data_IF_909005968672
#
_entry.id   IF_909005968672
#
_cell.length_a   1.000
_cell.length_b   1.000
_cell.length_c   1.000
_cell.angle_alpha   90.00
_cell.angle_beta   90.00
_cell.angle_gamma   90.00
#
_symmetry.space_group_name_H-M   'P 1'
#
loop_
_entity.id
_entity.type
_entity.pdbx_description
1 polymer ?
#
# COMPACT_ATOMS: atom_id res chain seq x y z
N UNK A 1 -18.81 10.08 21.97
CA UNK A 1 -17.74 9.48 21.28
C UNK A 1 -17.93 7.94 20.52
N UNK A 2 -17.93 7.42 19.49
CA UNK A 2 -17.86 6.00 19.56
C UNK A 2 -16.56 5.36 18.96
N UNK A 3 -16.50 4.41 19.73
CA UNK A 3 -14.97 3.57 19.92
C UNK A 3 -15.22 1.93 18.96
N UNK A 4 -14.88 1.58 17.98
CA UNK A 4 -14.84 0.14 17.78
C UNK A 4 -13.61 -0.44 17.51
N UNK A 5 -13.51 -1.81 17.81
CA UNK A 5 -12.07 -2.25 17.73
C UNK A 5 -12.78 -2.98 16.07
N UNK A 6 -11.86 -2.82 14.87
CA UNK A 6 -12.17 -3.52 13.74
C UNK A 6 -11.12 -4.85 13.23
N UNK A 7 -10.21 -4.43 14.33
CA UNK A 7 -9.40 -5.62 14.30
C UNK A 7 -8.52 -5.65 14.70
N UNK A 8 -7.65 -6.73 15.35
CA UNK A 8 -6.07 -6.96 15.93
C UNK A 8 -5.51 -5.24 15.38
N UNK A 9 -5.27 -4.62 16.36
CA UNK A 9 -4.26 -3.57 16.68
C UNK A 9 -4.53 -2.45 15.62
N UNK A 10 -6.11 -2.37 15.50
CA UNK A 10 -6.83 -1.13 14.55
C UNK A 10 -8.57 -1.06 15.26
N UNK A 11 -8.39 0.21 15.68
CA UNK A 11 -9.42 0.88 15.98
C UNK A 11 -10.29 2.12 14.54
N UNK A 12 -11.44 2.21 15.18
CA UNK A 12 -12.26 3.21 14.47
C UNK A 12 -12.67 4.01 15.49
N UNK A 13 -12.18 4.96 15.60
CA UNK A 13 -13.31 6.51 17.06
C UNK A 13 -13.97 7.39 15.66
N UNK A 14 -14.83 7.44 16.01
CA UNK A 14 -15.82 8.53 15.51
C UNK A 14 -16.34 9.55 16.93
N UNK A 15 -16.03 10.70 16.04
CA UNK A 15 -15.94 11.83 17.04
C UNK A 15 -17.55 12.66 17.16
N UNK A 16 -18.29 12.25 16.39
CA UNK A 16 -19.73 12.64 16.19
C UNK A 16 -19.49 14.45 15.96
N UNK A 17 -19.55 15.12 16.52
CA UNK A 17 -20.15 16.70 16.24
C UNK A 17 -18.64 17.32 15.94
N UNK A 18 -17.40 17.12 17.17
CA UNK A 18 -16.20 17.27 15.87
C UNK A 18 -15.93 17.20 14.66
N UNK A 19 -16.81 15.73 14.14
CA UNK A 19 -16.55 15.65 12.70
C UNK A 19 -15.19 14.72 12.35
N UNK A 20 -14.46 14.47 13.24
CA UNK A 20 -12.91 13.31 13.55
C UNK A 20 -13.49 12.19 13.33
N UNK A 21 -13.33 11.59 12.11
CA UNK A 21 -13.36 10.14 11.78
C UNK A 21 -11.70 9.42 12.07
N UNK A 22 -11.55 8.38 12.79
CA UNK A 22 -10.06 8.47 13.32
C UNK A 22 -9.58 6.79 13.40
N UNK A 23 -8.76 6.43 11.85
CA UNK A 23 -7.87 5.57 12.19
C UNK A 23 -7.23 4.89 13.04
N UNK A 24 -7.25 4.36 14.03
CA UNK A 24 -6.42 3.85 14.94
C UNK A 24 -5.36 2.87 14.60
N UNK A 25 -4.15 2.74 14.24
CA UNK A 25 -3.69 1.24 13.68
C UNK A 25 -3.22 1.59 12.34
N UNK A 26 -2.98 0.94 11.61
CA UNK A 26 -2.55 0.88 9.87
C UNK A 26 -1.75 0.20 9.07
N UNK A 27 -1.83 -0.88 9.56
CA UNK A 27 -0.96 -2.10 8.83
C UNK A 27 -2.02 -2.26 7.27
N UNK A 28 -0.98 -3.25 6.64
CA UNK A 28 -1.85 -3.62 5.58
C UNK A 28 -2.71 -4.32 5.65
N UNK A 29 -4.08 -3.90 4.31
CA UNK A 29 -5.65 -3.79 4.25
C UNK A 29 -6.31 -2.79 5.22
N UNK A 30 -6.21 -1.92 6.02
CA UNK A 30 -6.60 -1.57 7.16
C UNK A 30 -7.85 -0.67 6.51
N UNK A 31 -7.76 -0.06 5.64
CA UNK A 31 -8.92 0.36 4.57
C UNK A 31 -10.24 -0.46 4.35
N UNK A 32 -9.33 -1.87 4.07
CA UNK A 32 -10.68 -3.24 3.84
C UNK A 32 -11.22 -3.64 4.99
N UNK A 33 -10.75 -3.39 6.24
CA UNK A 33 -11.42 -3.66 7.74
C UNK A 33 -12.46 -2.13 7.58
N UNK A 34 -11.50 -0.95 7.31
CA UNK A 34 -12.72 0.33 7.97
C UNK A 34 -14.58 -0.21 6.88
N UNK A 35 -13.80 -0.78 5.83
CA UNK A 35 -14.93 -0.91 5.29
C UNK A 35 -15.99 -1.91 5.73
N UNK A 36 -15.46 -3.38 6.10
CA UNK A 36 -16.25 -4.24 6.49
C UNK A 36 -16.65 -4.00 8.03
N UNK A 37 -16.29 -3.14 8.54
CA UNK A 37 -16.82 -2.59 9.85
C UNK A 37 -17.67 -1.17 9.87
N UNK A 38 -18.31 -0.81 8.65
CA UNK A 38 -19.17 -0.14 8.50
C UNK A 38 -18.01 1.70 8.70
N UNK A 39 -17.36 1.97 8.79
CA UNK A 39 -16.33 2.81 9.05
C UNK A 39 -16.77 3.68 7.69
N UNK A 40 -16.52 3.11 6.51
CA UNK A 40 -16.72 3.73 5.22
C UNK A 40 -18.52 3.79 4.68
N UNK A 41 -19.42 4.85 4.18
CA UNK A 41 -20.22 5.14 4.05
C UNK A 41 -20.52 5.55 3.02
N UNK A 42 -21.35 5.19 1.95
CA UNK A 42 -22.10 6.28 0.97
C UNK A 42 -22.84 7.41 1.40
N UNK A 43 -22.36 8.80 1.01
CA UNK A 43 -22.96 10.02 1.21
C UNK A 43 -23.34 10.59 -0.34
N UNK A 44 -24.51 11.19 0.04
CA UNK A 44 -25.33 11.73 -1.33
C UNK A 44 -25.28 13.56 -0.68
N UNK A 45 -24.39 14.24 -1.89
CA UNK A 45 -24.80 16.15 -1.73
C UNK A 45 -24.90 16.74 -3.14
N UNK A 46 -25.91 17.37 -3.29
CA UNK A 46 -26.12 17.88 -4.85
C UNK A 46 -26.29 17.28 -6.11
N UNK A 47 -26.81 15.90 -5.54
CA UNK A 47 -27.04 14.85 -6.78
C UNK A 47 -25.93 13.56 -6.50
N UNK A 48 -24.96 14.56 -6.63
CA UNK A 48 -23.36 13.60 -6.36
C UNK A 48 -22.97 12.43 -5.78
N UNK A 49 -23.13 11.00 -5.68
CA UNK A 49 -22.47 10.14 -4.12
C UNK A 49 -21.21 10.11 -4.44
N UNK A 50 -20.83 9.77 -2.99
CA UNK A 50 -19.19 10.20 -2.92
C UNK A 50 -19.13 9.01 -1.58
N UNK A 51 -18.30 8.96 -0.74
CA UNK A 51 -17.96 8.22 0.60
C UNK A 51 -16.92 8.86 1.39
N UNK A 52 -18.03 8.61 2.25
CA UNK A 52 -17.32 9.10 3.46
C UNK A 52 -16.72 8.22 4.71
N UNK A 53 -15.59 8.46 5.44
CA UNK A 53 -15.33 7.35 6.01
C UNK A 53 -13.50 8.21 6.92
N UNK A 54 -13.16 7.71 7.36
CA UNK A 54 -11.77 8.18 8.00
C UNK A 54 -11.05 9.27 7.56
N UNK A 55 -11.25 10.35 8.33
CA UNK A 55 -10.13 11.81 7.75
C UNK A 55 -8.89 11.66 8.46
N UNK A 56 -8.82 11.16 9.52
CA UNK A 56 -7.51 10.95 10.44
C UNK A 56 -7.09 9.30 10.72
N UNK A 57 -5.77 9.60 10.40
CA UNK A 57 -5.17 7.87 10.66
C UNK A 57 -3.99 8.40 12.61
N UNK A 58 -3.90 7.32 13.22
CA UNK A 58 -3.17 7.54 14.12
C UNK A 58 -2.06 6.60 13.84
N UNK A 59 -0.97 6.86 13.92
CA UNK A 59 -0.15 5.57 13.61
C UNK A 59 0.47 4.81 14.51
N UNK A 60 0.51 3.51 14.55
CA UNK A 60 1.30 2.56 15.67
C UNK A 60 2.88 3.30 15.99
N UNK A 61 3.45 3.73 16.86
CA UNK A 61 4.86 3.49 17.45
C UNK A 61 5.88 2.83 16.75
N UNK A 62 5.09 1.18 17.30
CA UNK A 62 6.15 -0.03 16.62
C UNK A 62 5.91 0.11 15.18
N UNK A 63 7.17 0.68 14.37
CA UNK A 63 7.06 0.06 12.90
C UNK A 63 6.80 -1.36 12.38
N UNK A 64 7.15 -1.93 13.61
CA UNK A 64 6.70 -4.10 12.87
C UNK A 64 6.46 -4.36 14.18
N UNK A 65 5.26 -5.12 13.88
CA UNK A 65 4.78 -6.26 15.27
C UNK A 65 4.37 -7.60 14.63
N UNK A 66 4.95 -8.54 15.38
CA UNK A 66 5.07 -9.77 14.64
C UNK A 66 5.08 -10.28 13.17
N UNK A 67 6.52 -9.43 13.02
CA UNK A 67 7.36 -9.79 11.76
C UNK A 67 6.17 -9.02 10.41
N UNK A 68 5.15 -7.88 10.98
CA UNK A 68 4.38 -7.33 9.74
C UNK A 68 4.76 -5.79 10.05
N UNK A 69 4.68 -4.85 8.92
CA UNK A 69 4.54 -3.48 8.78
C UNK A 69 3.38 -3.11 9.81
N UNK A 70 3.05 -1.70 11.10
CA UNK A 70 2.21 -1.98 11.54
C UNK A 70 1.67 -0.30 10.90
N UNK A 71 2.64 -0.10 10.48
CA UNK A 71 1.98 1.48 9.26
C UNK A 71 2.08 1.11 7.52
N UNK A 72 1.44 0.93 6.99
CA UNK A 72 1.13 1.58 5.27
C UNK A 72 -0.16 2.00 5.41
N UNK A 73 0.28 3.20 5.39
CA UNK A 73 -1.25 4.00 5.00
C UNK A 73 -1.70 5.04 4.09
N UNK A 74 -0.66 4.39 2.88
CA UNK A 74 -0.91 4.77 1.71
C UNK A 74 -2.81 5.06 1.46
N UNK A 75 -3.24 3.40 0.91
CA UNK A 75 -3.99 2.95 0.61
C UNK A 75 -5.53 3.66 1.62
N UNK A 76 -5.58 3.91 2.89
CA UNK A 76 -6.50 4.79 3.67
C UNK A 76 -5.72 6.45 3.25
N UNK A 77 -4.63 6.92 2.95
CA UNK A 77 -4.82 7.95 2.65
C UNK A 77 -5.34 8.68 1.07
N UNK A 78 -5.24 7.60 0.21
CA UNK A 78 -5.58 7.80 -1.35
C UNK A 78 -6.83 7.74 -1.11
N UNK A 79 -7.42 6.46 -0.16
CA UNK A 79 -9.06 6.61 0.00
C UNK A 79 -9.77 7.93 -0.27
N UNK A 80 -9.32 8.94 1.52
CA UNK A 80 -9.63 10.17 1.90
C UNK A 80 -9.58 10.83 0.68
N UNK A 81 -7.70 11.20 -0.15
CA UNK A 81 -7.61 11.93 -1.49
C UNK A 81 -8.75 11.72 -2.54
N UNK A 82 -9.13 10.60 -2.96
CA UNK A 82 -9.83 10.25 -4.29
C UNK A 82 -11.08 10.05 -4.26
N UNK A 83 -11.39 8.93 -2.82
CA UNK A 83 -12.76 8.04 -2.79
C UNK A 83 -13.88 9.12 -2.24
N UNK A 84 -13.38 9.76 -1.29
CA UNK A 84 -13.74 10.72 -0.28
C UNK A 84 -13.76 12.01 -1.00
N UNK A 85 -12.82 12.09 -1.90
CA UNK A 85 -12.66 13.20 -3.24
C UNK A 85 -11.89 14.58 -1.96
N UNK A 86 -11.04 14.52 -1.08
CA UNK A 86 -10.80 15.64 -0.52
C UNK A 86 -9.27 16.36 -1.30
N UNK A 87 -9.16 15.86 -2.17
CA UNK A 87 -7.96 16.68 -3.12
C UNK A 87 -8.79 16.99 -4.60
N UNK A 88 -9.76 16.08 -4.74
CA UNK A 88 -10.57 16.52 -6.18
C UNK A 88 -10.68 17.74 -6.25
N UNK A 89 -10.83 19.00 -7.00
CA UNK A 89 -11.33 20.02 -7.20
C UNK A 89 -13.13 20.41 -7.52
N UNK A 90 -13.67 20.77 -6.82
CA UNK A 90 -15.18 21.11 -7.07
C UNK A 90 -16.03 19.80 -6.59
N UNK A 91 -15.53 18.76 -5.90
CA UNK A 91 -15.98 17.22 -5.12
C UNK A 91 -16.57 17.91 -3.98
N UNK A 92 -17.65 17.14 -3.41
CA UNK A 92 -18.39 17.59 -2.26
C UNK A 92 -17.70 17.15 -0.85
N UNK A 93 -16.62 16.65 -1.13
CA UNK A 93 -16.04 15.70 0.15
C UNK A 93 -14.05 16.69 0.35
N UNK A 94 -14.14 17.73 -0.86
CA UNK A 94 -13.38 18.76 -0.91
C UNK A 94 -13.70 20.17 -0.29
N UNK A 95 -13.57 20.21 0.89
CA UNK A 95 -13.80 21.23 2.10
C UNK A 95 -13.03 21.60 2.80
N UNK A 96 -11.31 21.84 1.71
CA UNK A 96 -10.12 22.49 2.49
C UNK A 96 -9.22 21.88 3.46
N UNK A 97 -10.55 20.83 3.91
CA UNK A 97 -9.27 19.72 4.91
C UNK A 97 -8.62 18.73 4.81
N UNK A 98 -7.49 18.11 5.09
CA UNK A 98 -6.58 17.39 4.77
C UNK A 98 -6.30 16.20 5.49
N UNK A 99 -6.40 15.14 4.82
CA UNK A 99 -6.33 13.88 5.90
C UNK A 99 -4.81 14.18 6.86
N UNK A 100 -5.52 13.72 8.18
CA UNK A 100 -4.97 14.21 9.32
C UNK A 100 -3.92 12.77 9.47
N UNK A 101 -2.44 12.91 9.38
CA UNK A 101 -1.84 12.15 10.19
C UNK A 101 -1.18 12.27 11.55
N UNK A 102 -1.46 11.18 12.40
CA UNK A 102 -0.54 11.17 13.93
C UNK A 102 -0.05 10.33 14.32
N UNK A 103 1.32 10.68 14.88
CA UNK A 103 2.20 9.45 15.30
C UNK A 103 3.58 10.66 15.78
N UNK A 104 4.55 9.50 16.30
CA UNK A 104 5.82 10.01 16.40
C UNK A 104 6.82 10.33 15.44
N UNK A 105 7.51 11.52 15.39
CA UNK A 105 8.25 12.62 14.33
C UNK A 105 8.56 11.80 13.56
N UNK A 106 9.25 10.40 13.70
CA UNK A 106 10.11 9.48 12.18
C UNK A 106 9.52 8.84 11.70
N UNK A 107 8.16 8.28 12.35
CA UNK A 107 6.99 7.75 12.03
C UNK A 107 6.51 8.30 10.67
N UNK A 108 5.35 9.40 11.24
CA UNK A 108 4.97 10.81 10.48
C UNK A 108 5.71 10.93 9.04
N UNK A 109 7.17 11.06 9.55
CA UNK A 109 8.11 11.58 8.37
C UNK A 109 8.11 10.42 7.34
N UNK A 110 8.43 9.24 7.81
CA UNK A 110 8.48 8.36 7.06
C UNK A 110 7.10 7.80 6.40
N UNK A 111 6.31 7.92 6.84
CA UNK A 111 4.59 7.64 5.98
C UNK A 111 4.27 8.47 5.13
N UNK A 112 4.55 10.17 5.16
CA UNK A 112 4.35 11.10 4.22
C UNK A 112 5.52 10.20 2.90
N UNK A 113 5.94 10.50 3.55
CA UNK A 113 7.28 9.97 2.18
C UNK A 113 6.63 8.69 1.92
N UNK A 114 6.58 7.57 1.78
CA UNK A 114 5.87 6.53 1.45
C UNK A 114 4.59 6.53 0.89
N UNK A 115 3.55 7.67 1.16
CA UNK A 115 2.16 8.37 0.89
C UNK A 115 2.41 8.92 -0.51
N UNK A 116 3.82 9.90 -0.47
CA UNK A 116 3.91 10.57 -1.71
C UNK A 116 4.39 9.27 -2.88
N UNK A 117 5.25 8.56 -2.87
CA UNK A 117 5.73 7.94 -3.51
C UNK A 117 4.56 7.00 -3.85
N UNK A 118 3.42 6.46 -3.18
CA UNK A 118 2.45 5.53 -3.66
C UNK A 118 1.34 6.84 -4.55
N UNK A 119 1.05 8.16 -4.14
CA UNK A 119 0.46 8.86 -4.82
C UNK A 119 0.86 9.73 -5.88
N UNK A 120 2.24 9.58 -5.99
CA UNK A 120 3.04 10.29 -7.46
C UNK A 120 4.38 9.18 -8.31
N UNK A 121 4.63 8.42 -6.94
CA UNK A 121 5.95 7.65 -7.52
C UNK A 121 6.96 8.80 -7.60
N UNK A 122 7.62 8.65 -8.42
CA UNK A 122 9.53 9.04 -8.50
C UNK A 122 8.93 10.06 -9.39
N UNK A 123 9.09 11.84 -8.97
CA UNK A 123 8.77 12.55 -9.47
C UNK A 123 10.13 14.07 -10.38
N UNK A 124 11.23 13.45 -9.49
CA UNK A 124 12.64 13.77 -10.31
C UNK A 124 12.79 12.96 -11.37
N UNK A 125 13.14 13.65 -12.52
CA UNK A 125 13.49 12.88 -13.96
C UNK A 125 14.90 12.32 -14.04
N UNK A 126 15.52 12.62 -13.48
CA UNK A 126 16.98 12.17 -13.28
C UNK A 126 16.95 10.86 -12.33
N UNK A 127 15.96 10.95 -11.39
CA UNK A 127 16.11 9.50 -10.55
C UNK A 127 14.97 8.78 -11.46
N UNK A 128 13.72 9.03 -12.26
CA UNK A 128 13.15 8.55 -12.74
C UNK A 128 13.49 7.55 -13.84
N UNK A 129 14.26 8.02 -14.99
CA UNK A 129 14.91 7.67 -15.58
C UNK A 129 16.14 8.43 -15.72
N UNK A 130 17.27 7.67 -15.53
CA UNK A 130 18.87 8.19 -15.54
C UNK A 130 19.32 8.12 -16.93
N UNK A 131 19.65 9.27 -17.37
CA UNK A 131 20.58 9.43 -19.23
C UNK A 131 19.46 9.14 -20.00
N UNK A 132 18.27 8.57 -19.53
CA UNK A 132 16.73 8.81 -20.74
C UNK A 132 15.81 9.98 -20.29
N UNK A 133 15.68 11.12 -20.74
CA UNK A 133 15.34 12.27 -20.48
C UNK A 133 13.72 12.33 -21.35
N UNK A 134 13.51 11.81 -22.53
CA UNK A 134 12.67 11.23 -23.34
C UNK A 134 11.28 10.30 -22.27
N UNK A 135 12.10 9.08 -22.38
CA UNK A 135 10.73 8.52 -21.39
C UNK A 135 10.84 9.15 -19.90
N UNK A 136 11.93 9.80 -19.29
CA UNK A 136 11.25 10.86 -18.22
C UNK A 136 10.14 11.79 -18.54
N UNK A 137 10.04 12.58 -19.73
CA UNK A 137 9.32 13.43 -20.04
C UNK A 137 8.32 12.92 -20.38
N UNK A 138 7.81 11.65 -20.89
CA UNK A 138 6.90 10.59 -21.08
C UNK A 138 6.07 10.50 -20.21
N UNK A 139 6.71 9.78 -19.35
CA UNK A 139 6.26 9.14 -17.78
C UNK A 139 5.98 10.75 -17.00
N UNK A 140 6.65 11.03 -16.77
CA UNK A 140 6.23 12.22 -15.71
C UNK A 140 5.08 13.34 -16.30
N UNK A 141 4.76 13.39 -17.92
CA UNK A 141 3.74 13.58 -18.52
C UNK A 141 2.67 13.27 -18.45
N UNK A 142 2.54 11.62 -17.83
CA UNK A 142 1.22 11.07 -18.47
C UNK A 142 0.83 11.42 -16.43
N UNK A 143 1.85 11.02 -15.16
CA UNK A 143 1.40 10.96 -14.30
C UNK A 143 0.98 12.95 -13.52
N UNK A 144 1.51 13.79 -13.99
CA UNK A 144 0.71 14.96 -14.33
C UNK A 144 -0.63 15.16 -14.83
N UNK A 145 -0.69 14.29 -15.82
CA UNK A 145 -2.43 14.66 -15.90
C UNK A 145 -3.04 14.11 -14.57
N UNK A 146 -2.98 12.62 -14.20
CA UNK A 146 -3.48 11.85 -12.92
C UNK A 146 -3.39 12.90 -11.77
N UNK A 147 -2.10 13.84 -11.69
CA UNK A 147 -2.13 14.50 -10.43
C UNK A 147 -2.84 15.97 -10.74
N UNK A 148 -3.71 16.27 -11.57
CA UNK A 148 -4.33 17.49 -11.77
C UNK A 148 -3.47 18.72 -12.26
N UNK A 149 -2.40 18.13 -13.14
CA UNK A 149 -1.53 19.28 -13.65
C UNK A 149 -0.09 19.37 -12.78
N UNK A 150 -0.11 18.79 -11.31
CA UNK A 150 1.06 19.40 -10.78
C UNK A 150 0.98 18.17 -9.66
N UNK A 151 2.14 17.70 -9.53
CA UNK A 151 2.48 17.18 -8.05
C UNK A 151 3.03 17.99 -7.10
N UNK A 152 1.89 18.10 -5.91
CA UNK A 152 1.42 18.60 -4.85
C UNK A 152 2.58 18.11 -3.46
N UNK A 153 3.41 19.27 -2.58
CA UNK A 153 4.41 18.69 -1.89
C UNK A 153 3.34 18.29 -0.87
N UNK A 154 4.15 17.02 0.02
CA UNK A 154 3.32 16.33 1.31
C UNK A 154 2.16 17.52 2.24
N UNK A 155 2.87 18.32 2.46
CA UNK A 155 2.27 19.35 3.08
C UNK A 155 1.25 19.88 2.92
N UNK A 156 1.25 20.09 1.28
CA UNK A 156 -0.24 20.55 0.73
C UNK A 156 -1.20 19.30 0.90
N UNK A 157 -1.06 18.00 0.89
CA UNK A 157 -1.86 17.10 0.62
C UNK A 157 -2.00 16.33 2.16
N UNK A 158 -1.25 16.39 3.26
CA UNK A 158 -1.67 15.99 4.51
C UNK A 158 -1.58 16.92 5.62
N UNK A 159 -2.05 16.59 6.64
CA UNK A 159 -1.55 17.56 7.74
C UNK A 159 -0.71 16.59 8.57
N UNK A 160 0.15 17.09 9.01
CA UNK A 160 1.01 16.24 9.83
C UNK A 160 0.99 17.01 11.69
N UNK A 161 0.52 15.65 12.39
CA UNK A 161 0.84 15.99 13.66
C UNK A 161 1.50 15.09 14.39
N UNK A 162 2.76 15.74 14.96
CA UNK A 162 3.84 15.17 15.74
C UNK A 162 3.24 14.89 17.19
N UNK A 163 3.51 13.69 18.09
CA UNK A 163 3.26 13.05 19.29
C UNK A 163 4.73 13.06 19.99
N UNK A 164 4.48 14.52 20.53
CA UNK A 164 5.88 14.53 20.76
C UNK A 164 6.34 15.05 22.08
N UNK A 165 4.53 15.39 23.04
CA UNK A 165 4.54 15.10 24.30
C UNK A 165 3.27 14.24 25.24
N UNK A 166 3.10 14.17 26.16
CA UNK A 166 1.83 13.53 26.22
C UNK A 166 0.38 13.40 26.50
N UNK A 167 0.11 14.71 25.72
CA UNK A 167 -1.12 15.30 25.04
C UNK A 167 -0.71 16.24 24.34
N UNK A 168 -1.67 16.30 22.85
CA UNK A 168 -1.82 16.63 21.76
C UNK A 168 -3.06 17.03 21.09
N UNK A 169 -3.58 18.05 20.85
CA UNK A 169 -4.67 18.38 20.25
C UNK A 169 -4.89 18.26 18.91
N UNK A 170 -5.63 17.01 18.04
CA UNK A 170 -5.94 16.35 16.83
C UNK A 170 -5.96 17.60 16.28
N UNK A 171 -7.69 18.15 16.40
CA UNK A 171 -8.61 19.08 16.24
C UNK A 171 -9.63 19.11 16.32
N UNK A 172 -10.23 20.63 16.17
CA UNK A 172 -11.52 21.21 16.91
C UNK A 172 -11.68 20.64 18.33
N UNK A 173 -10.95 20.73 19.45
CA UNK A 173 -11.08 20.36 21.13
C UNK A 173 -11.01 18.83 20.77
N UNK A 174 -10.46 17.76 20.09
CA UNK A 174 -10.31 16.75 20.60
C UNK A 174 -8.77 16.21 20.81
N UNK A 175 -8.75 15.85 21.65
CA UNK A 175 -7.39 15.58 22.32
C UNK A 175 -6.82 14.11 22.29
N UNK A 176 -5.76 13.84 21.94
CA UNK A 176 -5.16 12.73 22.50
C UNK A 176 -3.82 12.59 23.30
N UNK A 177 -4.30 11.90 24.39
CA UNK A 177 -3.65 11.51 25.29
C UNK A 177 -2.45 10.00 25.02
N UNK A 178 -0.98 10.49 25.24
CA UNK A 178 -0.31 8.86 24.98
C UNK A 178 -0.08 8.36 26.18
N UNK A 179 -0.75 6.73 26.35
CA UNK A 179 -0.78 6.45 28.17
C UNK A 179 0.41 5.53 28.28
N UNK A 180 0.95 4.76 27.04
CA UNK A 180 2.65 4.29 26.76
C UNK A 180 2.53 3.87 25.23
N UNK A 181 2.91 3.08 25.00
CA UNK A 181 3.59 2.81 23.91
C UNK A 181 2.26 2.42 23.00
N UNK A 182 2.14 2.29 22.13
CA UNK A 182 0.79 2.19 21.13
C UNK A 182 -0.36 2.20 22.13
N UNK A 183 -0.74 2.70 23.17
CA UNK A 183 -1.41 2.85 24.32
C UNK A 183 -2.09 4.62 23.88
N UNK A 184 -3.34 4.96 23.55
CA UNK A 184 -3.71 6.23 23.95
C UNK A 184 -5.32 6.00 24.42
N UNK A 185 -5.56 7.48 24.85
CA UNK A 185 -7.17 7.89 25.26
C UNK A 185 -7.56 9.44 24.50
N UNK A 186 -8.49 8.81 23.66
CA UNK A 186 -8.98 10.26 22.91
C UNK A 186 -9.83 10.97 24.05
N UNK A 187 -10.03 12.41 23.87
CA UNK A 187 -10.64 12.85 24.92
C UNK A 187 -11.25 13.90 24.39
N UNK A 188 -12.93 14.21 24.56
CA UNK A 188 -13.38 14.93 23.56
C UNK A 188 -14.36 15.56 24.47
N UNK A 189 -14.96 16.89 24.71
CA UNK A 189 -16.53 17.12 25.73
C UNK A 189 -16.32 16.71 26.77
N UNK A 190 -15.44 15.84 27.79
CA UNK A 190 -14.73 15.29 28.84
C UNK A 190 -15.99 13.76 28.73
N UNK A 191 -15.60 13.38 27.07
CA UNK A 191 -16.02 12.23 26.93
C UNK A 191 -14.87 11.48 26.71
N UNK A 192 -14.41 9.78 27.49
CA UNK A 192 -13.09 9.45 26.36
C UNK A 192 -13.12 8.24 26.00
N UNK A 193 -11.88 7.92 24.63
CA UNK A 193 -12.40 6.59 24.33
C UNK A 193 -10.01 5.85 24.29
N UNK A 194 -10.35 4.52 24.74
CA UNK A 194 -9.07 4.44 24.85
C UNK A 194 -8.74 3.08 23.66
N UNK A 195 -7.44 3.18 23.05
CA UNK A 195 -7.42 2.04 22.23
C UNK A 195 -6.01 1.64 22.33
N UNK A 196 -5.65 0.55 22.19
CA UNK A 196 -4.28 -0.12 22.14
C UNK A 196 -4.04 -0.78 20.86
N UNK A 197 -3.12 -0.27 20.09
CA UNK A 197 -2.52 -0.86 19.06
C UNK A 197 -1.72 -1.92 18.91
N UNK A 198 -1.46 -2.10 20.47
CA UNK A 198 -0.79 -3.96 20.51
C UNK A 198 -1.47 -5.15 19.95
N UNK A 199 -0.56 -5.73 19.38
CA UNK A 199 -0.98 -7.02 19.11
C UNK A 199 -1.13 -8.15 20.74
N UNK A 200 -2.14 -8.63 20.90
CA UNK A 200 -1.93 -9.33 22.32
C UNK A 200 -1.94 -10.84 21.82
N UNK A 201 -1.30 -11.17 22.61
CA UNK A 201 -0.33 -13.33 22.80
C UNK A 201 -1.38 -13.76 22.00
N UNK A 202 -0.84 -14.28 20.90
CA UNK A 202 -1.13 -14.86 19.65
C UNK A 202 -2.10 -14.40 18.53
N UNK A 203 -2.34 -13.28 18.83
CA UNK A 203 -2.83 -12.05 18.02
C UNK A 203 -1.73 -11.94 16.73
N UNK A 204 -2.42 -11.55 15.65
CA UNK A 204 -1.63 -11.09 13.79
C UNK A 204 -2.78 -10.49 13.50
N UNK A 205 -2.11 -9.58 12.43
CA UNK A 205 -3.09 -8.59 11.75
C UNK A 205 -3.79 -9.59 10.60
N UNK A 206 -5.32 -9.32 11.06
CA UNK A 206 -6.24 -9.93 10.07
C UNK A 206 -6.15 -9.97 8.56
N UNK A 207 -6.15 -10.77 7.93
CA UNK A 207 -6.89 -10.96 6.73
C UNK A 207 -7.85 -10.60 6.69
N UNK A 208 -8.55 -9.34 5.90
CA UNK A 208 -10.19 -9.25 5.76
C UNK A 208 -10.97 -10.33 5.15
N UNK A 209 -10.40 -10.51 4.40
CA UNK A 209 -11.34 -11.85 3.21
C UNK A 209 -11.11 -13.10 3.64
N UNK A 210 -11.98 -14.34 2.97
CA UNK A 210 -11.56 -15.69 2.93
C UNK A 210 -10.84 -16.10 1.63
N UNK A 211 -9.80 -16.92 2.08
CA UNK A 211 -9.05 -17.13 1.17
C UNK A 211 -9.65 -18.72 1.01
N UNK A 212 -9.92 -18.87 -0.19
CA UNK A 212 -10.73 -20.39 -0.84
C UNK A 212 -9.15 -21.07 -1.55
N UNK A 213 -9.20 -22.70 -0.48
CA UNK A 213 -8.05 -23.26 -0.66
C UNK A 213 -8.61 -24.18 -1.88
N UNK A 214 -7.41 -24.02 -3.33
CA UNK A 214 -7.20 -24.59 -4.30
C UNK A 214 -5.48 -24.88 -4.73
N UNK A 215 -5.78 -26.13 -5.42
CA UNK A 215 -4.03 -26.53 -5.96
C UNK A 215 -3.70 -25.90 -6.91
N UNK A 216 -2.70 -25.36 -7.10
CA UNK A 216 -1.91 -24.83 -8.42
C UNK A 216 -1.63 -25.90 -9.16
N UNK A 217 -2.28 -25.96 -10.10
CA UNK A 217 -1.41 -26.67 -11.17
C UNK A 217 -0.44 -26.18 -11.87
N UNK A 218 0.72 -27.32 -11.79
CA UNK A 218 2.01 -26.86 -12.59
C UNK A 218 2.50 -27.67 -14.08
N UNK A 219 1.86 -27.23 -14.94
CA UNK A 219 1.89 -27.39 -16.03
C UNK A 219 3.39 -26.20 -16.78
N UNK A 220 3.52 -26.84 -17.78
CA UNK A 220 4.51 -26.14 -18.60
C UNK A 220 4.87 -25.05 -19.25
N UNK A 221 3.55 -24.29 -19.08
CA UNK A 221 3.19 -22.81 -18.73
C UNK A 221 1.16 -22.85 -18.58
N UNK A 222 1.36 -22.09 -17.25
CA UNK A 222 -0.11 -22.45 -16.78
C UNK A 222 0.11 -20.44 -16.15
N UNK A 223 -1.24 -19.96 -15.75
CA UNK A 223 -1.29 -19.10 -14.90
C UNK A 223 -2.67 -19.04 -14.22
N UNK A 224 -1.99 -18.98 -12.49
CA UNK A 224 -2.77 -18.93 -11.52
C UNK A 224 -2.93 -17.89 -10.92
N UNK A 225 -4.48 -17.32 -10.93
CA UNK A 225 -4.45 -16.16 -10.50
C UNK A 225 -4.95 -16.32 -8.68
N UNK A 226 -4.31 -15.46 -8.13
CA UNK A 226 -4.60 -15.53 -6.75
C UNK A 226 -5.86 -14.55 -5.96
N UNK A 227 -5.92 -13.53 -7.01
CA UNK A 227 -7.01 -12.42 -6.07
C UNK A 227 -7.38 -11.38 -7.87
N UNK A 228 -8.41 -11.14 -7.63
CA UNK A 228 -9.18 -9.94 -8.54
C UNK A 228 -9.99 -9.00 -8.23
N UNK A 229 -9.39 -8.55 -6.62
CA UNK A 229 -9.87 -7.43 -6.27
C UNK A 229 -8.73 -6.17 -6.08
N UNK A 230 -9.09 -4.96 -6.17
CA UNK A 230 -8.26 -3.78 -6.14
C UNK A 230 -7.97 -3.37 -4.46
N UNK A 231 -7.40 -2.57 -4.34
CA UNK A 231 -6.80 -1.85 -3.11
C UNK A 231 -8.29 -1.70 -2.08
N UNK A 232 -9.13 -1.54 -2.30
CA UNK A 232 -10.65 -1.01 -1.71
C UNK A 232 -11.86 -1.91 -1.56
N UNK A 233 -11.27 -2.95 -2.61
CA UNK A 233 -12.69 -4.09 -2.09
C UNK A 233 -12.41 -5.11 -1.01
N UNK A 234 -13.18 -5.21 -0.29
CA UNK A 234 -13.18 -5.82 1.23
C UNK A 234 -13.39 -7.41 1.15
N UNK A 235 -13.88 -7.71 -0.05
CA UNK A 235 -14.42 -8.86 0.01
C UNK A 235 -13.15 -9.98 -0.70
N UNK A 236 -12.57 -9.16 -1.42
CA UNK A 236 -11.41 -10.48 -2.22
C UNK A 236 -10.42 -9.97 -2.09
N UNK A 237 -9.06 -10.94 -2.17
CA UNK A 237 -7.71 -10.19 -2.41
C UNK A 237 -7.27 -9.43 -3.30
N UNK A 238 -6.17 -8.81 -3.05
CA UNK A 238 -5.89 -7.72 -4.34
C UNK A 238 -5.26 -8.64 -5.61
N UNK A 239 -5.30 -7.81 -6.94
CA UNK A 239 -4.60 -8.73 -8.22
C UNK A 239 -3.83 -9.40 -7.61
N UNK A 240 -3.41 -10.72 -7.96
CA UNK A 240 -2.05 -10.71 -8.02
C UNK A 240 -2.48 -12.18 -8.87
N UNK A 241 -1.01 -12.82 -9.67
CA UNK A 241 -1.18 -14.18 -10.58
C UNK A 241 0.06 -14.77 -10.28
N UNK A 242 0.00 -16.24 -10.12
CA UNK A 242 1.33 -17.07 -10.22
C UNK A 242 1.28 -17.51 -12.17
N UNK A 243 2.59 -16.82 -12.87
CA UNK A 243 2.85 -17.32 -14.22
C UNK A 243 3.85 -18.35 -14.16
N UNK A 244 3.91 -19.51 -14.19
CA UNK A 244 4.54 -20.60 -14.18
C UNK A 244 5.31 -20.34 -15.78
N UNK A 245 6.51 -21.33 -15.91
CA UNK A 245 7.26 -21.73 -17.45
C UNK A 245 8.50 -22.35 -16.95
N UNK A 246 8.70 -23.14 -17.54
CA UNK A 246 10.30 -23.70 -17.98
C UNK A 246 10.42 -24.22 -16.52
N UNK A 247 9.52 -25.07 -15.58
CA UNK A 247 9.57 -25.06 -14.26
C UNK A 247 9.62 -24.45 -13.15
N UNK A 248 9.79 -23.17 -13.32
CA UNK A 248 9.94 -22.21 -12.50
C UNK A 248 8.95 -21.52 -12.58
N UNK A 249 8.01 -21.12 -10.67
CA UNK A 249 6.73 -20.28 -10.64
C UNK A 249 7.30 -18.66 -10.27
N UNK A 250 6.87 -17.73 -10.89
CA UNK A 250 6.83 -16.27 -10.98
C UNK A 250 5.57 -15.76 -10.36
N UNK A 251 5.31 -14.97 -9.11
CA UNK A 251 4.17 -14.18 -8.81
C UNK A 251 4.25 -12.93 -10.15
N UNK A 252 3.44 -12.50 -10.33
CA UNK A 252 2.95 -11.09 -10.51
C UNK A 252 1.96 -10.19 -9.84
N UNK A 253 3.07 -9.26 -9.05
CA UNK A 253 2.19 -8.67 -8.35
C UNK A 253 2.09 -8.90 -7.37
N UNK A 254 2.58 -8.02 -5.86
CA UNK A 254 2.13 -8.92 -4.42
C UNK A 254 1.23 -7.79 -3.24
N UNK A 255 0.33 -7.84 -3.85
CA UNK A 255 -0.76 -6.88 -2.74
C UNK A 255 -0.46 -7.54 -1.29
N UNK A 256 -1.29 -7.11 -0.81
CA UNK A 256 -1.38 -7.37 1.04
C UNK A 256 -1.83 -9.04 1.20
N UNK A 257 -1.35 -9.65 2.54
CA UNK A 257 -1.21 -10.35 2.54
C UNK A 257 -1.39 -11.90 1.37
N UNK A 258 -0.30 -11.75 0.53
CA UNK A 258 0.34 -12.48 -0.78
C UNK A 258 0.66 -13.70 0.13
N UNK A 259 1.13 -13.95 1.09
CA UNK A 259 1.86 -15.43 1.85
C UNK A 259 0.81 -16.22 2.04
N UNK A 260 -0.19 -15.75 2.47
CA UNK A 260 -1.49 -16.19 2.86
C UNK A 260 -2.54 -16.83 1.29
N UNK A 261 -2.16 -16.07 0.34
CA UNK A 261 -2.70 -16.30 -0.80
C UNK A 261 -2.32 -17.43 -1.55
N UNK A 262 -0.87 -17.70 -1.49
CA UNK A 262 0.44 -18.20 -1.69
C UNK A 262 0.12 -19.78 -0.96
N UNK A 263 0.22 -19.60 0.24
CA UNK A 263 -0.34 -20.75 0.74
C UNK A 263 -1.84 -21.62 0.34
N UNK A 264 -2.94 -20.14 0.41
CA UNK A 264 -4.49 -21.18 -0.10
C UNK A 264 -4.47 -21.49 -1.35
N UNK A 265 -3.64 -22.04 -1.84
CA UNK A 265 -3.17 -22.53 -3.59
C UNK A 265 -1.92 -23.62 -3.14
N UNK A 266 -1.18 -23.74 -1.88
CA UNK A 266 -0.67 -24.74 -1.56
C UNK A 266 0.67 -24.41 -2.33
N UNK A 267 1.31 -23.20 -2.03
CA UNK A 267 2.54 -22.61 -2.37
C UNK A 267 3.37 -21.93 -1.18
N UNK A 268 4.40 -22.09 -1.02
CA UNK A 268 5.32 -21.35 0.43
C UNK A 268 6.02 -20.56 -0.64
N UNK A 269 6.56 -18.96 0.07
CA UNK A 269 7.29 -18.43 -0.93
C UNK A 269 8.58 -18.68 -1.03
N UNK A 270 9.21 -19.14 -0.35
CA UNK A 270 10.53 -20.39 -0.85
C UNK A 270 10.17 -21.18 -2.29
N UNK A 271 9.06 -20.86 -3.00
CA UNK A 271 8.49 -21.86 -4.15
C UNK A 271 8.71 -20.99 -5.49
N UNK A 272 8.76 -19.54 -5.49
CA UNK A 272 8.42 -18.84 -6.14
C UNK A 272 10.37 -18.74 -6.86
N UNK A 273 10.66 -18.50 -8.01
CA UNK A 273 11.71 -17.74 -8.33
C UNK A 273 11.86 -16.61 -8.43
N UNK A 274 11.05 -15.56 -8.52
CA UNK A 274 11.04 -14.28 -8.42
C UNK A 274 9.36 -13.45 -8.36
N UNK A 275 9.23 -12.32 -8.40
CA UNK A 275 8.09 -11.21 -8.18
C UNK A 275 8.29 -10.54 -9.64
N UNK A 276 7.75 -10.24 -10.39
CA UNK A 276 7.30 -9.73 -11.36
C UNK A 276 6.69 -7.96 -10.50
N UNK A 277 7.23 -7.01 -11.02
CA UNK A 277 6.28 -5.86 -10.50
C UNK A 277 5.80 -5.03 -11.42
N UNK A 278 4.04 -5.18 -11.61
CA UNK A 278 4.13 -3.69 -12.59
C UNK A 278 3.89 -2.43 -12.25
N UNK A 279 3.63 -1.98 -10.90
CA UNK A 279 4.04 -1.07 -10.23
C UNK A 279 3.53 -1.06 -8.67
N UNK A 280 4.27 0.10 -8.36
CA UNK A 280 4.43 -0.15 -6.49
C UNK A 280 2.86 0.89 -5.41
N UNK A 281 1.98 0.84 -6.12
CA UNK A 281 0.46 0.74 -5.29
C UNK A 281 0.44 -0.43 -4.32
N UNK A 282 0.06 0.10 -3.09
CA UNK A 282 0.23 -0.95 -1.97
C UNK A 282 -0.95 -2.27 -2.16
N UNK A 283 -1.60 -2.32 -3.30
CA UNK A 283 -2.25 -3.75 -3.34
C UNK A 283 -1.60 -4.20 -4.56
N UNK A 284 -0.40 -3.87 -4.99
CA UNK A 284 0.53 -4.83 -5.84
C UNK A 284 1.87 -4.75 -5.59
N UNK A 285 2.28 -3.77 -4.35
CA UNK A 285 3.14 -4.20 -3.73
C UNK A 285 3.38 -4.35 -2.32
N UNK A 286 3.04 -4.17 -1.17
CA UNK A 286 2.98 -4.04 0.17
C UNK A 286 3.54 -5.74 0.68
N UNK A 287 2.84 -6.65 0.27
CA UNK A 287 3.15 -7.82 0.07
C UNK A 287 4.88 -8.44 0.12
N UNK A 288 5.44 -7.45 -0.56
CA UNK A 288 6.87 -8.09 -0.86
C UNK A 288 7.77 -7.91 0.32
N UNK A 289 7.16 -7.37 1.45
CA UNK A 289 7.29 -7.35 3.03
C UNK A 289 7.42 -7.93 3.53
N UNK A 290 6.20 -8.99 3.08
CA UNK A 290 6.04 -10.82 3.81
C UNK A 290 7.19 -11.22 3.00
N UNK A 291 7.30 -11.46 1.96
CA UNK A 291 8.44 -12.30 1.28
C UNK A 291 9.62 -11.87 0.97
N UNK A 292 10.05 -10.51 2.01
CA UNK A 292 11.79 -10.64 2.14
C UNK A 292 12.20 -11.54 3.49
N UNK A 293 11.37 -11.84 4.18
CA UNK A 293 11.15 -12.74 5.23
C UNK A 293 11.31 -14.30 4.48
N UNK A 294 11.30 -14.49 3.03
CA UNK A 294 11.61 -16.23 2.41
C UNK A 294 13.29 -16.65 2.96
N UNK A 295 12.98 -17.56 2.99
CA UNK A 295 14.63 -18.19 2.75
C UNK A 295 15.85 -18.03 2.15
N UNK A 296 14.69 -18.37 0.94
CA UNK A 296 15.18 -17.92 -0.58
C UNK A 296 15.35 -16.42 -0.74
N UNK A 297 16.25 -15.98 -1.07
CA UNK A 297 16.19 -14.97 -1.91
C UNK A 297 15.64 -14.66 -3.07
N UNK A 298 14.88 -14.11 -3.78
CA UNK A 298 13.65 -13.94 -4.72
C UNK A 298 14.39 -12.76 -5.36
N UNK A 299 14.46 -13.45 -6.83
CA UNK A 299 14.26 -12.12 -7.83
C UNK A 299 13.14 -11.46 -7.83
N UNK A 300 13.45 -10.20 -8.09
CA UNK A 300 12.57 -8.53 -8.10
C UNK A 300 12.64 -8.12 -9.65
N UNK A 301 11.61 -8.29 -10.43
CA UNK A 301 12.39 -7.92 -12.10
C UNK A 301 10.38 -7.60 -12.61
N UNK A 302 11.17 -6.01 -12.85
CA UNK A 302 10.50 -5.04 -13.25
C UNK A 302 11.22 -4.07 -14.37
N UNK A 303 10.10 -3.15 -14.99
CA UNK A 303 11.12 -1.94 -15.50
C UNK A 303 11.90 -1.29 -14.50
N UNK A 304 13.02 -0.41 -15.47
CA UNK A 304 13.59 0.03 -14.44
C UNK A 304 13.25 1.29 -13.48
N UNK A 305 12.55 2.41 -13.98
CA UNK A 305 11.40 3.06 -13.03
C UNK A 305 11.30 2.52 -11.90
N UNK A 306 10.25 1.36 -12.22
CA UNK A 306 9.40 0.77 -11.13
C UNK A 306 10.22 0.44 -10.00
N UNK A 307 11.48 -0.54 -10.27
CA UNK A 307 12.58 -1.05 -9.51
C UNK A 307 12.83 0.21 -8.62
N UNK A 308 13.11 1.21 -9.26
CA UNK A 308 13.21 2.22 -8.27
C UNK A 308 12.61 3.15 -7.41
N UNK A 309 11.26 3.41 -7.93
CA UNK A 309 10.17 3.57 -7.17
C UNK A 309 10.11 1.84 -5.94
N UNK A 310 9.98 1.02 -6.43
CA UNK A 310 9.95 0.22 -5.30
C UNK A 310 11.12 0.07 -4.25
N UNK A 311 12.02 0.29 -4.68
CA UNK A 311 13.45 0.39 -3.44
C UNK A 311 13.05 1.34 -2.61
N UNK A 312 12.61 2.86 -3.38
CA UNK A 312 12.35 3.99 -2.51
C UNK A 312 11.18 3.89 -1.47
N UNK A 313 10.20 3.44 -1.91
CA UNK A 313 9.07 2.66 -0.93
C UNK A 313 9.48 2.24 0.16
N UNK A 314 9.95 0.92 -0.18
CA UNK A 314 10.47 0.01 0.79
C UNK A 314 11.46 1.03 1.45
N UNK A 315 12.46 1.57 1.40
CA UNK A 315 13.44 2.49 1.90
C UNK A 315 12.63 3.66 3.09
N UNK A 316 11.72 4.25 2.60
CA UNK A 316 10.43 5.18 3.45
C UNK A 316 9.91 4.05 4.32
N UNK A 317 8.98 2.94 4.15
CA UNK A 317 8.60 2.17 4.99
C UNK A 317 9.48 1.42 5.99
N UNK A 318 11.10 0.94 5.63
CA UNK A 318 11.71 -0.02 6.63
C UNK A 318 12.81 0.77 7.38
N UNK A 319 12.92 2.07 6.67
CA UNK A 319 13.84 3.15 7.28
C UNK A 319 15.72 2.59 7.20
N UNK A 320 15.80 1.32 6.06
CA UNK A 320 17.07 0.38 5.73
C UNK A 320 17.14 1.09 4.44
N UNK A 321 18.61 1.58 4.15
CA UNK A 321 19.04 2.68 2.87
C UNK A 321 19.34 1.57 1.55
N UNK A 322 19.57 2.00 0.74
CA UNK A 322 19.42 1.56 -0.87
C UNK A 322 20.13 0.20 -0.79
N UNK A 323 21.10 -0.15 -0.15
CA UNK A 323 22.12 -1.27 -0.14
C UNK A 323 21.42 -2.67 0.52
N UNK A 324 20.65 -2.11 1.66
CA UNK A 324 20.04 -3.32 2.23
C UNK A 324 18.72 -3.90 1.18
N UNK A 325 17.99 -3.06 0.60
CA UNK A 325 17.43 -3.57 -0.48
C UNK A 325 18.23 -4.66 -1.40
N UNK A 326 18.84 -4.26 -1.81
CA UNK A 326 19.63 -5.56 -3.07
C UNK A 326 19.84 -6.82 -1.74
N UNK A 327 20.56 -6.92 -0.71
CA UNK A 327 20.36 -8.45 -0.06
C UNK A 327 18.77 -8.78 0.20
N UNK A 328 18.17 -7.59 0.13
CA UNK A 328 16.49 -8.39 0.27
C UNK A 328 16.07 -9.12 -1.19
N UNK A 329 16.32 -8.48 -2.35
CA UNK A 329 16.03 -9.02 -3.48
C UNK A 329 17.04 -9.36 -4.39
N UNK A 330 17.17 -10.12 -5.06
CA UNK A 330 18.00 -9.94 -6.56
C UNK A 330 17.25 -8.99 -7.51
N UNK A 331 17.73 -8.14 -7.70
CA UNK A 331 17.15 -6.86 -8.96
C UNK A 331 17.45 -7.35 -10.07
N UNK A 332 16.32 -7.88 -11.23
CA UNK A 332 16.16 -7.83 -12.61
C UNK A 332 15.85 -6.90 -13.17
N UNK A 333 16.43 -6.05 -13.90
CA UNK A 333 15.96 -4.93 -14.22
C UNK A 333 15.48 -5.37 -15.76
N UNK A 334 14.09 -5.30 -16.41
CA UNK A 334 13.71 -5.71 -17.80
C UNK A 334 13.90 -4.51 -18.15
N UNK A 335 13.93 -4.83 -19.82
CA UNK A 335 13.92 -3.86 -20.76
C UNK A 335 12.84 -3.82 -21.44
N UNK A 336 11.48 -2.28 -20.87
CA UNK A 336 10.27 -2.44 -21.72
C UNK A 336 10.53 -2.17 -23.55
N UNK A 337 9.07 -2.97 -23.47
CA UNK A 337 9.05 -2.51 -24.95
C UNK A 337 9.19 -3.83 -26.06
N UNK A 338 10.46 -4.32 -25.12
CA UNK A 338 11.15 -6.06 -25.84
C UNK A 338 10.82 -7.06 -25.20
N UNK A 339 10.99 -8.45 -25.82
CA UNK A 339 11.06 -9.80 -24.90
C UNK A 339 12.20 -9.49 -24.17
N UNK A 340 12.20 -9.88 -23.01
CA UNK A 340 13.27 -10.41 -22.15
C UNK A 340 13.20 -11.85 -21.62
N UNK A 341 14.22 -12.69 -21.92
CA UNK A 341 14.35 -14.25 -22.21
C UNK A 341 14.62 -14.17 -20.66
N UNK A 342 13.92 -15.07 -19.50
CA UNK A 342 14.45 -16.09 -18.66
C UNK A 342 13.83 -17.39 -18.84
N UNK A 343 14.45 -17.65 -17.83
CA UNK A 343 14.60 -19.35 -17.66
C UNK A 343 13.14 -20.49 -18.21
N UNK A 344 12.49 -20.55 -19.22
CA UNK A 344 11.88 -21.05 -19.56
C UNK A 344 10.36 -19.98 -20.18
N UNK A 345 11.02 -18.82 -19.89
CA UNK A 345 9.57 -18.01 -20.28
C UNK A 345 10.42 -16.02 -20.59
N UNK A 346 9.39 -16.17 -21.73
CA UNK A 346 9.59 -14.86 -22.24
C UNK A 346 8.57 -13.89 -21.57
N UNK A 347 9.39 -12.87 -21.06
CA UNK A 347 8.35 -11.58 -21.06
C UNK A 347 8.38 -9.91 -21.45
N UNK A 348 7.54 -9.45 -21.81
CA UNK A 348 7.65 -7.96 -22.47
C UNK A 348 6.90 -7.09 -21.48
N UNK A 349 7.37 -6.37 -20.79
CA UNK A 349 6.90 -5.22 -19.72
C UNK A 349 6.42 -3.76 -20.85
N UNK A 350 5.56 -3.43 -21.54
CA UNK A 350 5.17 -2.53 -21.94
C UNK A 350 4.81 -1.25 -20.79
N UNK A 351 5.04 0.10 -20.79
CA UNK A 351 4.34 1.45 -20.35
C UNK A 351 2.93 1.33 -20.58
N UNK A 352 2.11 1.69 -19.29
CA UNK A 352 0.69 2.07 -19.30
C UNK A 352 0.88 3.38 -18.45
N UNK A 353 -0.46 4.14 -19.20
CA UNK A 353 -1.08 5.28 -18.70
C UNK A 353 -1.36 4.69 -16.68
N UNK A 354 -1.12 5.36 -15.93
CA UNK A 354 -1.38 5.21 -14.60
C UNK A 354 -0.76 6.54 -13.80
N UNK A 355 -1.20 6.81 -12.12
CA UNK A 355 -0.66 7.63 -11.76
C UNK A 355 0.76 7.56 -11.28
N UNK A 356 1.35 6.36 -10.80
CA UNK A 356 2.46 5.41 -11.12
C UNK A 356 3.56 5.35 -12.17
N UNK A 357 4.69 4.93 -12.16
CA UNK A 357 5.45 4.28 -13.46
C UNK A 357 4.64 2.83 -13.45
N UNK A 358 4.49 2.49 -14.68
CA UNK A 358 3.59 1.23 -14.69
C UNK A 358 3.73 0.72 -15.77
N UNK A 359 3.92 -0.55 -15.85
CA UNK A 359 3.89 -1.59 -17.07
C UNK A 359 2.95 -2.58 -16.95
N UNK A 360 2.55 -2.77 -18.48
CA UNK A 360 1.96 -4.44 -18.31
C UNK A 360 2.35 -5.42 -18.87
N UNK A 361 2.35 -6.37 -18.63
CA UNK A 361 3.10 -7.47 -18.70
C UNK A 361 2.78 -8.74 -19.51
N UNK A 362 3.42 -8.98 -20.77
CA UNK A 362 3.11 -10.27 -22.22
C UNK A 362 3.92 -11.15 -21.52
N UNK A 363 3.35 -12.67 -21.19
CA UNK A 363 3.78 -13.57 -21.08
C UNK A 363 3.82 -14.79 -22.40
N UNK A 364 5.10 -15.43 -22.82
CA UNK A 364 4.86 -16.56 -23.46
C UNK A 364 6.14 -17.55 -22.87
N UNK A 365 5.51 -18.90 -23.34
CA UNK A 365 6.63 -19.63 -22.76
C UNK A 365 8.00 -19.73 -24.35
N UNK A 366 9.35 -19.75 -23.51
CA UNK A 366 10.47 -19.58 -24.22
C UNK A 366 10.12 -21.42 -25.11
N UNK A 367 10.35 -21.20 -26.13
CA UNK A 367 10.24 -23.07 -26.59
C UNK A 367 11.88 -23.07 -26.89
N UNK A 368 11.77 -23.96 -26.14
CA UNK A 368 12.85 -24.79 -25.97
C UNK A 368 12.97 -25.04 -27.56
N UNK A 369 14.27 -24.97 -28.67
CA UNK A 369 14.16 -25.28 -29.72
C UNK A 369 14.63 -26.37 -29.75
N UNK A 370 13.87 -27.64 -30.57
CA UNK A 370 13.74 -28.84 -30.36
C UNK A 370 15.52 -29.46 -31.51
#
# INVERSE_FOLDING_TARGET
MDCTRIAPGMYYVDTGEAGLRILCGCPENAIKHAFKAGAVRKAHKDGQAYEIGPNAIILSELPVQRGRFANVAEFPVLHMLYRQGMIIPGHPGNTGEKPLLVGLPDQIRAQADYIYQGNYGITDPEELAPGDPELADYLLRIKRWFAFGRFKPSSEILELRELDGHVVELRRGVFLRRMGVNRYELIYKGETAQVDLNLGPGELYACPYELKAAQAIRDGFSVVHLGEGDGWDPDRPCMSSIVMGGGYAYLVDAGPHVDASLEAVGLAPACLRGVFLTHTHDDHFVGLTALMRSERRLELLAAGPVLRAAQKKLEALSGLGSEAFGRLFELKELKAGVWNELEGLLVRPDYSPHPLETTVMRFKPALQGG
#
